data_IF_440262761421
#
_entry.id   IF_440262761421
#
_cell.length_a   1.000
_cell.length_b   1.000
_cell.length_c   1.000
_cell.angle_alpha   90.00
_cell.angle_beta   90.00
_cell.angle_gamma   90.00
#
_symmetry.space_group_name_H-M   'P 1'
#
loop_
_entity.id
_entity.type
_entity.pdbx_description
1 polymer ?
#
# COMPACT_ATOMS: atom_id res chain seq x y z
N UNK A 1 53.88 45.83 3.84
CA UNK A 1 53.06 44.63 4.23
C UNK A 1 51.80 44.01 3.55
N UNK A 2 51.81 42.78 2.55
CA UNK A 2 50.80 42.16 2.46
C UNK A 2 49.86 42.92 1.31
N UNK A 3 49.39 42.12 0.51
CA UNK A 3 48.88 41.40 -0.32
C UNK A 3 48.43 41.10 -1.10
N UNK A 4 47.72 40.90 -2.31
CA UNK A 4 47.26 41.02 -3.03
C UNK A 4 45.82 39.44 -3.01
N UNK A 5 45.17 39.66 -3.26
CA UNK A 5 43.80 38.71 -3.20
C UNK A 5 43.43 37.84 -4.99
N UNK A 6 43.69 37.17 -5.80
CA UNK A 6 42.56 36.87 -6.45
C UNK A 6 42.32 35.65 -5.82
N UNK A 7 41.19 35.35 -6.47
CA UNK A 7 40.00 33.99 -6.16
C UNK A 7 40.96 33.00 -7.49
N UNK A 8 41.23 31.77 -6.45
CA UNK A 8 41.32 30.77 -7.56
C UNK A 8 40.32 29.60 -7.41
N UNK A 9 39.40 29.38 -8.92
CA UNK A 9 38.50 28.81 -9.50
C UNK A 9 39.35 26.94 -9.03
N UNK A 10 38.71 26.34 -7.92
CA UNK A 10 38.61 25.03 -7.64
C UNK A 10 37.56 24.34 -8.68
N UNK A 11 37.73 23.49 -9.44
CA UNK A 11 37.07 22.89 -9.95
C UNK A 11 36.91 21.70 -9.14
N UNK A 12 36.00 20.88 -8.66
CA UNK A 12 35.44 19.65 -7.97
C UNK A 12 35.42 18.70 -9.20
N UNK A 13 36.96 17.79 -9.39
CA UNK A 13 35.95 16.71 -10.32
C UNK A 13 35.25 15.66 -9.24
N UNK A 14 34.32 14.84 -10.48
CA UNK A 14 33.39 13.85 -9.17
C UNK A 14 33.92 12.91 -10.02
N UNK A 15 34.34 11.73 -9.47
CA UNK A 15 35.20 10.43 -9.75
C UNK A 15 33.93 9.90 -9.90
N UNK A 16 33.34 9.02 -11.33
CA UNK A 16 32.67 7.85 -11.99
C UNK A 16 32.79 6.94 -11.01
N UNK A 17 31.60 6.58 -9.83
CA UNK A 17 31.82 5.28 -9.22
C UNK A 17 30.68 4.14 -9.92
N UNK A 18 31.57 3.45 -10.41
CA UNK A 18 30.76 2.16 -10.65
C UNK A 18 29.60 1.08 -10.29
N UNK A 19 28.67 1.50 -10.43
CA UNK A 19 27.35 1.23 -9.25
C UNK A 19 27.56 -0.80 -9.84
N UNK A 20 27.68 -1.54 -8.87
CA UNK A 20 27.76 -3.16 -8.87
C UNK A 20 26.28 -3.28 -9.46
N UNK A 21 26.28 -4.49 -10.90
CA UNK A 21 24.57 -4.54 -11.49
C UNK A 21 24.55 -5.52 -10.31
N UNK A 22 23.14 -4.76 -9.59
CA UNK A 22 22.23 -5.55 -8.83
C UNK A 22 21.25 -6.64 -9.05
N UNK A 23 21.56 -7.54 -7.82
CA UNK A 23 21.00 -9.07 -7.66
C UNK A 23 19.39 -8.14 -7.82
N UNK A 24 18.86 -8.85 -8.24
CA UNK A 24 17.46 -8.41 -8.87
C UNK A 24 16.41 -8.62 -7.03
N UNK A 25 16.08 -7.28 -6.21
CA UNK A 25 15.65 -7.08 -5.21
C UNK A 25 14.21 -7.49 -5.35
N UNK A 26 14.14 -8.50 -4.80
CA UNK A 26 12.53 -8.93 -5.26
C UNK A 26 11.56 -7.31 -4.89
N UNK A 27 10.80 -6.95 -5.80
CA UNK A 27 10.17 -5.44 -5.45
C UNK A 27 9.05 -6.25 -5.07
N UNK A 28 8.76 -5.72 -3.28
CA UNK A 28 7.94 -6.16 -2.75
C UNK A 28 6.42 -5.10 -3.48
N UNK A 29 5.65 -5.93 -3.73
CA UNK A 29 4.19 -5.10 -4.34
C UNK A 29 4.19 -4.20 -2.52
N UNK A 30 3.54 -2.79 -3.07
CA UNK A 30 2.65 -1.59 -2.50
C UNK A 30 1.70 -2.41 -1.33
N UNK A 31 1.17 -3.51 -1.69
CA UNK A 31 0.10 -3.84 -0.48
C UNK A 31 0.61 -4.71 0.01
N UNK A 32 1.97 -5.30 0.21
CA UNK A 32 2.63 -6.54 0.85
C UNK A 32 2.50 -7.42 -0.03
N UNK A 33 2.39 -9.01 0.80
CA UNK A 33 2.48 -10.17 -0.09
C UNK A 33 0.85 -10.18 -0.73
N UNK A 34 0.89 -10.92 -1.68
CA UNK A 34 0.36 -11.68 -2.71
C UNK A 34 -0.32 -12.59 -2.37
N UNK A 35 -1.46 -12.95 -2.52
CA UNK A 35 -2.69 -14.60 -1.32
C UNK A 35 -3.40 -14.91 -2.89
N UNK A 36 -2.70 -15.30 -3.88
CA UNK A 36 -3.37 -16.04 -4.89
C UNK A 36 -4.16 -17.52 -4.46
N UNK A 37 -5.64 -17.44 -5.47
CA UNK A 37 -6.02 -18.38 -4.53
C UNK A 37 -7.04 -19.28 -6.15
N UNK A 38 -6.91 -20.15 -6.42
CA UNK A 38 -7.48 -20.97 -7.73
C UNK A 38 -7.96 -22.09 -7.10
N UNK A 39 -9.62 -21.87 -8.04
CA UNK A 39 -10.62 -23.29 -7.64
C UNK A 39 -11.41 -23.27 -9.08
N UNK A 40 -11.51 -24.63 -10.18
CA UNK A 40 -12.24 -24.52 -10.72
C UNK A 40 -12.46 -23.60 -11.69
N UNK A 41 -11.56 -23.58 -12.22
CA UNK A 41 -11.26 -22.40 -13.63
C UNK A 41 -11.12 -20.64 -12.82
N UNK A 42 -11.66 -20.66 -11.77
CA UNK A 42 -11.58 -19.09 -10.88
C UNK A 42 -10.60 -19.22 -10.42
N UNK A 43 -9.28 -17.93 -10.23
CA UNK A 43 -8.62 -17.13 -9.33
C UNK A 43 -8.40 -15.79 -8.70
N UNK A 44 -8.37 -15.98 -8.18
CA UNK A 44 -8.09 -14.31 -6.96
C UNK A 44 -7.35 -14.46 -6.70
N UNK A 45 -6.72 -12.52 -6.09
CA UNK A 45 -5.21 -12.70 -5.22
C UNK A 45 -5.86 -11.23 -4.13
N UNK A 46 -5.74 -12.13 -3.30
CA UNK A 46 -6.18 -11.17 -1.71
C UNK A 46 -4.36 -10.20 -1.20
N UNK A 47 -4.60 -9.13 -0.91
CA UNK A 47 -3.62 -8.63 -0.71
C UNK A 47 -3.13 -8.57 1.01
N UNK A 48 -2.36 -8.33 1.23
CA UNK A 48 -1.71 -8.21 3.07
C UNK A 48 -2.31 -7.02 3.58
N UNK A 49 -2.21 -6.11 2.81
CA UNK A 49 -2.86 -4.80 3.30
C UNK A 49 -3.95 -4.98 3.12
N UNK A 50 -4.77 -4.67 3.92
CA UNK A 50 -6.08 -4.35 4.09
C UNK A 50 -6.95 -5.47 3.83
N UNK A 51 -6.35 -6.51 3.43
CA UNK A 51 -7.34 -8.41 2.96
C UNK A 51 -7.74 -7.80 1.71
N UNK A 52 -7.27 -7.09 0.95
CA UNK A 52 -8.01 -6.19 -0.23
C UNK A 52 -8.01 -7.91 -1.02
N UNK A 53 -9.26 -7.41 -1.67
CA UNK A 53 -9.38 -8.51 -2.65
C UNK A 53 -9.07 -7.59 -4.44
N UNK A 54 -7.66 -8.15 -4.83
CA UNK A 54 -7.06 -7.21 -5.82
C UNK A 54 -7.65 -7.44 -7.18
N UNK A 55 -7.67 -9.09 -7.39
CA UNK A 55 -7.96 -9.62 -8.75
C UNK A 55 -9.04 -10.48 -8.73
N UNK A 56 -9.66 -11.00 -9.49
CA UNK A 56 -10.66 -11.66 -9.80
C UNK A 56 -11.17 -12.41 -10.88
N UNK A 57 -10.94 -13.08 -11.63
CA UNK A 57 -11.15 -14.29 -12.40
C UNK A 57 -11.90 -15.00 -12.80
N UNK A 58 -12.19 -15.84 -13.87
CA UNK A 58 -13.56 -16.46 -14.04
C UNK A 58 -13.24 -17.32 -15.44
N UNK A 59 -13.02 -18.11 -15.47
CA UNK A 59 -11.94 -18.52 -17.74
C UNK A 59 -12.05 -17.52 -18.11
N UNK A 60 -10.73 -17.05 -17.75
CA UNK A 60 -9.57 -16.03 -18.14
C UNK A 60 -10.57 -15.20 -18.06
N UNK A 61 -11.92 -14.38 -17.63
CA UNK A 61 -12.44 -12.77 -17.41
C UNK A 61 -11.96 -12.49 -16.47
N UNK A 62 -11.53 -11.36 -16.39
CA UNK A 62 -11.11 -10.16 -14.91
C UNK A 62 -12.90 -9.74 -14.84
N UNK A 63 -13.46 -10.09 -13.45
CA UNK A 63 -14.71 -9.76 -12.76
C UNK A 63 -14.57 -8.76 -11.64
N UNK A 64 -13.19 -8.15 -11.48
CA UNK A 64 -13.00 -7.12 -10.38
C UNK A 64 -12.45 -5.91 -11.25
N UNK A 65 -12.37 -4.76 -10.92
CA UNK A 65 -11.46 -3.35 -11.01
C UNK A 65 -10.12 -4.04 -10.35
N UNK A 66 -9.05 -3.90 -10.78
CA UNK A 66 -7.51 -3.79 -10.55
C UNK A 66 -6.69 -2.90 -10.24
N UNK A 67 -5.48 -3.41 -10.03
CA UNK A 67 -4.38 -2.01 -10.06
C UNK A 67 -3.13 -2.67 -10.06
N UNK A 68 -2.22 -2.28 -10.29
CA UNK A 68 -0.76 -2.76 -10.44
C UNK A 68 0.28 -2.71 -8.74
N UNK A 69 1.24 -4.05 -8.97
CA UNK A 69 1.90 -4.20 -8.00
C UNK A 69 2.19 -2.89 -7.29
N UNK A 70 2.73 -2.13 -7.70
CA UNK A 70 3.41 -1.06 -6.77
C UNK A 70 2.57 0.21 -6.36
N UNK A 71 0.77 -0.03 -6.19
CA UNK A 71 0.22 1.27 -6.49
C UNK A 71 -0.88 0.49 -4.66
N UNK A 72 -1.40 1.43 -4.67
CA UNK A 72 -1.70 1.32 -3.34
C UNK A 72 -3.59 1.65 -3.96
N UNK A 73 -4.56 0.53 -3.70
CA UNK A 73 -5.33 1.08 -3.79
C UNK A 73 -6.34 1.93 -4.11
N UNK A 74 -6.31 2.52 -5.69
CA UNK A 74 -7.23 3.38 -5.59
C UNK A 74 -8.74 3.24 -5.06
N UNK A 75 -9.04 4.88 -4.20
CA UNK A 75 -10.23 4.36 -3.55
C UNK A 75 -10.62 4.10 -2.44
N UNK A 76 -9.58 2.88 -2.03
CA UNK A 76 -10.02 2.04 -1.24
C UNK A 76 -10.64 0.83 -2.02
N UNK A 77 -10.41 0.55 -3.07
CA UNK A 77 -11.11 -0.37 -3.74
C UNK A 77 -10.51 -1.83 -3.43
N UNK A 78 -11.27 -2.70 -3.31
CA UNK A 78 -11.31 -4.30 -2.93
C UNK A 78 -11.45 -4.63 -1.15
N UNK A 79 -10.60 -3.41 -0.44
CA UNK A 79 -10.48 -3.70 0.90
C UNK A 79 -11.63 -4.43 1.47
N UNK A 80 -11.06 -5.06 2.70
CA UNK A 80 -12.41 -5.56 3.70
C UNK A 80 -12.46 -4.32 4.57
N UNK A 81 -13.53 -3.66 4.69
CA UNK A 81 -14.31 -2.60 5.40
C UNK A 81 -14.63 -3.34 6.94
N UNK A 82 -13.40 -3.09 7.70
CA UNK A 82 -13.78 -3.20 9.53
C UNK A 82 -13.39 -2.33 10.16
N UNK A 83 -14.09 -1.94 11.90
CA UNK A 83 -15.18 -2.59 11.38
C UNK A 83 -16.67 -1.94 11.08
N UNK A 84 -16.29 -1.00 10.10
CA UNK A 84 -17.21 -0.40 9.74
C UNK A 84 -17.59 0.05 7.99
N UNK A 85 -17.62 0.04 7.62
CA UNK A 85 -18.21 0.37 6.04
C UNK A 85 -18.74 2.26 6.09
N UNK A 86 -17.99 2.58 5.11
CA UNK A 86 -18.46 3.93 4.42
C UNK A 86 -17.65 5.44 5.72
N UNK A 87 -18.40 6.57 5.87
CA UNK A 87 -17.80 7.39 6.99
C UNK A 87 -17.98 7.81 8.59
N UNK A 88 -17.34 7.84 9.38
CA UNK A 88 -17.39 8.76 10.19
C UNK A 88 -16.93 10.16 10.68
N UNK A 89 -18.20 11.18 10.99
CA UNK A 89 -18.02 12.18 10.57
C UNK A 89 -16.39 12.67 11.22
N UNK A 90 -15.91 13.40 11.26
CA UNK A 90 -14.51 14.20 12.34
C UNK A 90 -14.09 12.89 12.96
N UNK A 91 -13.92 11.74 12.32
CA UNK A 91 -13.43 10.77 13.13
C UNK A 91 -13.85 10.41 14.48
N UNK A 92 -15.03 11.41 14.50
CA UNK A 92 -15.46 11.26 16.35
C UNK A 92 -16.57 10.13 16.57
N UNK A 93 -16.29 9.30 17.27
CA UNK A 93 -17.27 7.95 17.41
C UNK A 93 -17.10 8.31 19.29
N UNK A 94 -18.49 7.44 19.93
CA UNK A 94 -18.16 7.49 21.04
C UNK A 94 -18.35 6.00 21.38
N UNK A 95 -17.48 5.50 21.75
CA UNK A 95 -17.07 3.42 22.43
C UNK A 95 -17.21 3.30 23.45
N UNK A 96 -18.41 2.67 23.82
CA UNK A 96 -19.15 2.76 25.69
C UNK A 96 -19.26 3.77 26.42
N UNK A 97 -19.75 4.77 25.66
CA UNK A 97 -19.80 5.64 26.44
C UNK A 97 -18.92 6.97 26.41
N UNK A 98 -17.69 6.76 25.85
CA UNK A 98 -16.17 7.30 25.54
C UNK A 98 -15.87 7.62 24.63
N UNK A 99 -16.05 9.01 24.41
CA UNK A 99 -15.39 10.21 23.29
C UNK A 99 -14.08 9.37 22.57
N UNK A 100 -13.95 8.80 21.31
CA UNK A 100 -13.07 7.98 20.43
C UNK A 100 -12.87 9.54 19.30
N UNK A 101 -11.26 9.28 18.90
CA UNK A 101 -10.78 9.77 17.98
C UNK A 101 -10.03 8.77 16.81
N UNK A 102 -11.17 8.93 15.60
CA UNK A 102 -10.48 7.99 14.90
C UNK A 102 -9.49 8.94 13.74
N UNK A 103 -8.59 8.17 13.10
CA UNK A 103 -7.51 8.52 12.14
C UNK A 103 -8.36 8.98 11.20
N UNK A 104 -8.30 10.43 10.43
CA UNK A 104 -8.79 11.13 9.64
C UNK A 104 -8.26 10.67 7.97
N UNK A 105 -8.51 9.34 8.04
CA UNK A 105 -8.26 8.87 6.14
C UNK A 105 -8.75 9.56 5.03
N UNK A 106 -9.93 10.41 5.32
CA UNK A 106 -9.81 11.66 3.75
C UNK A 106 -9.39 13.22 4.89
N UNK A 107 -8.36 13.05 4.56
CA UNK A 107 -8.01 14.66 5.26
C UNK A 107 -8.67 15.79 4.68
N UNK A 108 -8.82 16.10 3.24
CA UNK A 108 -9.46 17.09 2.57
C UNK A 108 -11.14 16.57 3.24
N UNK A 109 -11.48 15.82 3.57
CA UNK A 109 -13.10 16.04 3.94
C UNK A 109 -13.05 16.08 5.31
N UNK A 110 -12.81 15.71 6.62
CA UNK A 110 -11.92 15.47 7.48
C UNK A 110 -12.94 14.31 8.13
N UNK A 111 -12.66 13.26 7.33
CA UNK A 111 -13.45 11.75 7.46
C UNK A 111 -12.59 10.75 8.19
N UNK A 112 -13.11 9.67 8.94
CA UNK A 112 -12.79 8.46 9.08
C UNK A 112 -13.19 7.59 8.47
N UNK A 113 -12.81 6.92 7.20
CA UNK A 113 -13.74 6.03 6.16
C UNK A 113 -12.88 4.37 5.59
N UNK A 114 -13.92 3.41 6.20
CA UNK A 114 -13.84 2.73 5.53
C UNK A 114 -13.00 1.28 7.06
N UNK A 115 -13.03 1.64 8.12
CA UNK A 115 -12.68 1.24 9.07
C UNK A 115 -11.25 1.45 9.50
N UNK A 116 -10.91 0.83 10.86
CA UNK A 116 -9.60 0.90 11.20
C UNK A 116 -8.74 -0.29 10.18
N UNK A 117 -8.96 -1.16 9.77
CA UNK A 117 -8.26 -2.12 9.14
C UNK A 117 -7.77 -1.96 7.98
N UNK A 118 -8.22 -0.60 6.95
CA UNK A 118 -8.00 -0.64 6.22
C UNK A 118 -6.80 -0.30 5.77
N UNK A 119 -5.94 0.25 6.68
CA UNK A 119 -4.04 0.63 6.34
C UNK A 119 -3.07 -0.63 7.30
N UNK A 120 -4.00 -1.88 7.71
CA UNK A 120 -3.51 -2.70 8.53
C UNK A 120 -3.16 -4.12 7.47
N UNK A 121 -1.60 -4.33 7.54
CA UNK A 121 -1.51 -5.92 7.35
C UNK A 121 -1.97 -6.60 7.82
N UNK A 122 -2.73 -7.50 6.84
CA UNK A 122 -2.93 -9.13 7.67
C UNK A 122 -2.53 -9.91 7.71
N UNK A 123 -2.59 -11.17 8.86
CA UNK A 123 -1.86 -12.13 9.18
C UNK A 123 -2.38 -13.61 8.40
N UNK A 124 -1.92 -14.25 7.83
CA UNK A 124 -2.34 -15.81 7.05
C UNK A 124 -2.16 -15.96 8.31
N UNK A 125 -3.38 -16.95 8.52
CA UNK A 125 -3.59 -18.40 9.53
C UNK A 125 -3.32 -19.31 9.06
N UNK A 126 -3.96 -19.70 7.59
CA UNK A 126 -4.05 -21.02 6.92
C UNK A 126 -4.04 -20.44 5.18
N UNK A 127 -3.18 -21.13 4.21
CA UNK A 127 -2.99 -21.31 3.00
C UNK A 127 -2.92 -22.71 2.47
N UNK A 128 -3.10 -22.97 1.58
CA UNK A 128 -3.00 -24.59 0.82
C UNK A 128 -3.27 -24.21 -0.62
N UNK A 129 -2.13 -24.75 -1.14
CA UNK A 129 -2.19 -24.57 -2.52
C UNK A 129 -2.98 -26.31 -3.02
N UNK A 130 -4.07 -26.06 -3.92
CA UNK A 130 -4.90 -27.68 -4.45
C UNK A 130 -3.96 -28.03 -5.67
N UNK A 131 -3.03 -29.48 -5.38
CA UNK A 131 -2.48 -29.86 -6.73
C UNK A 131 -3.10 -30.47 -7.72
#
# INVERSE_FOLDING_TARGET
MRHAFAPTRGALRWGTMSVPSSATARRTAATGRQFRIARGGSTAVVTELAAALRTFEVGGVQLTETFGDAEIPPGATGITLAPWANRIERGRWTLEGRAQQLDITEPSRGNASHGLLRNTGYTVLESREER
#
